data_IF_561219734417
#
_entry.id   IF_561219734417
#
_cell.length_a   1.000
_cell.length_b   1.000
_cell.length_c   1.000
_cell.angle_alpha   90.00
_cell.angle_beta   90.00
_cell.angle_gamma   90.00
#
_symmetry.space_group_name_H-M   'P 1'
#
loop_
_entity.id
_entity.type
_entity.pdbx_description
1 polymer ?
#
# COMPACT_ATOMS: atom_id res chain seq x y z
N UNK A 1 -17.52 12.63 -1.16
CA UNK A 1 -16.27 12.21 -0.44
C UNK A 1 -15.31 12.27 0.37
N UNK A 2 -15.59 14.22 1.27
CA UNK A 2 -14.82 13.77 2.09
C UNK A 2 -15.40 13.59 3.19
N UNK A 3 -16.72 13.59 3.96
CA UNK A 3 -17.21 12.71 4.93
C UNK A 3 -16.89 11.27 4.64
N UNK A 4 -16.41 10.30 3.72
CA UNK A 4 -16.41 9.03 3.78
C UNK A 4 -14.69 8.86 4.04
N UNK A 5 -14.10 9.91 3.57
CA UNK A 5 -12.31 9.86 3.80
C UNK A 5 -12.30 10.04 5.25
N UNK A 6 -13.06 10.56 6.14
CA UNK A 6 -13.01 10.94 7.16
C UNK A 6 -13.16 9.54 8.27
N UNK A 7 -14.32 8.44 7.63
CA UNK A 7 -14.54 7.55 8.12
C UNK A 7 -13.44 6.22 8.37
N UNK A 8 -12.59 6.16 7.21
CA UNK A 8 -11.38 5.29 7.03
C UNK A 8 -10.39 6.13 7.88
N UNK A 9 -10.38 6.45 8.38
CA UNK A 9 -9.10 7.47 9.99
C UNK A 9 -9.64 6.42 11.02
N UNK A 10 -11.31 6.61 11.49
CA UNK A 10 -11.43 6.54 13.01
C UNK A 10 -11.39 5.36 13.40
N UNK A 11 -11.06 4.04 12.71
CA UNK A 11 -10.97 2.75 13.22
C UNK A 11 -9.72 1.78 13.64
N UNK A 12 -8.27 3.52 13.91
CA UNK A 12 -7.53 3.12 14.62
C UNK A 12 -7.27 1.57 15.32
N UNK A 13 -5.91 0.90 14.32
CA UNK A 13 -5.69 -0.27 15.87
C UNK A 13 -5.27 0.25 17.05
N UNK A 14 -5.88 -0.71 18.05
CA UNK A 14 -4.98 -0.86 19.39
C UNK A 14 -3.38 -1.03 19.37
N UNK A 15 -3.23 0.68 19.96
CA UNK A 15 -1.49 1.16 19.62
C UNK A 15 -0.58 -0.03 20.71
N UNK A 16 -1.48 -0.16 21.80
CA UNK A 16 -0.56 -1.05 22.60
C UNK A 16 -0.30 -2.64 22.35
N UNK A 17 -1.30 -3.23 21.53
CA UNK A 17 -1.45 -4.08 21.11
C UNK A 17 -0.55 -4.52 19.56
N UNK A 18 -0.46 -3.55 18.58
CA UNK A 18 0.25 -3.58 17.66
C UNK A 18 2.01 -3.49 17.99
N UNK A 19 2.40 -2.41 19.21
CA UNK A 19 3.44 -2.10 19.89
C UNK A 19 4.14 -3.70 20.30
N UNK A 20 3.18 -4.55 21.13
CA UNK A 20 3.14 -5.97 21.98
C UNK A 20 3.51 -7.06 20.73
N UNK A 21 2.78 -7.40 19.75
CA UNK A 21 3.05 -7.92 18.38
C UNK A 21 3.89 -7.83 17.43
N UNK A 22 4.63 -6.25 17.83
CA UNK A 22 5.57 -5.99 16.79
C UNK A 22 6.94 -6.38 17.86
N UNK A 23 7.01 -6.28 19.28
CA UNK A 23 8.35 -6.59 19.95
C UNK A 23 8.33 -7.97 19.94
N UNK A 24 7.17 -8.91 19.86
CA UNK A 24 7.62 -10.27 19.81
C UNK A 24 8.33 -10.69 18.52
N UNK A 25 7.14 -10.08 17.64
CA UNK A 25 8.32 -10.73 15.96
C UNK A 25 9.72 -10.12 15.62
N UNK A 26 10.55 -8.92 16.63
CA UNK A 26 11.23 -8.74 16.59
C UNK A 26 12.34 -9.34 17.57
N UNK A 27 12.13 -9.93 18.20
CA UNK A 27 12.34 -10.78 19.35
C UNK A 27 12.64 -12.17 19.14
N UNK A 28 12.07 -12.76 18.37
CA UNK A 28 11.52 -14.04 17.33
C UNK A 28 12.49 -14.01 16.02
N UNK A 29 13.08 -12.69 15.27
CA UNK A 29 13.64 -12.36 14.04
C UNK A 29 15.17 -12.00 14.81
N UNK A 30 15.07 -11.62 15.84
CA UNK A 30 16.51 -11.34 16.91
C UNK A 30 17.42 -12.53 17.22
N UNK A 31 16.54 -13.71 17.84
CA UNK A 31 17.14 -15.41 18.01
C UNK A 31 17.44 -15.77 16.90
N UNK A 32 16.83 -15.33 15.89
CA UNK A 32 17.37 -16.30 14.89
C UNK A 32 18.80 -15.18 13.72
N UNK A 33 19.13 -14.11 14.50
CA UNK A 33 20.07 -13.16 14.37
C UNK A 33 19.76 -12.07 12.98
N UNK A 34 18.57 -12.07 12.74
CA UNK A 34 17.82 -10.89 11.96
C UNK A 34 18.30 -9.83 12.96
N UNK A 35 18.82 -8.61 12.68
CA UNK A 35 19.36 -7.41 13.47
C UNK A 35 18.58 -6.39 13.72
N UNK A 36 17.56 -5.99 12.72
CA UNK A 36 16.61 -5.19 13.33
C UNK A 36 15.49 -4.99 12.38
N UNK A 37 14.73 -4.58 12.80
CA UNK A 37 13.17 -4.54 11.81
C UNK A 37 12.68 -2.81 12.09
N UNK A 38 12.03 -2.47 10.87
CA UNK A 38 11.96 -0.62 10.92
C UNK A 38 10.19 -1.11 10.00
N UNK A 39 9.70 -0.17 10.51
CA UNK A 39 8.39 -0.17 9.67
C UNK A 39 8.44 0.48 8.44
N UNK A 40 7.67 -0.21 7.45
CA UNK A 40 7.71 0.72 6.31
C UNK A 40 6.19 0.47 5.68
N UNK A 41 5.55 1.09 4.68
CA UNK A 41 3.96 1.10 3.92
C UNK A 41 3.54 1.68 4.61
N UNK A 42 2.23 1.49 4.57
CA UNK A 42 0.81 2.26 4.59
C UNK A 42 1.10 2.70 6.18
N UNK A 43 1.23 2.50 7.18
CA UNK A 43 0.89 2.62 8.37
C UNK A 43 1.92 3.77 8.91
N UNK A 44 3.83 3.46 8.28
CA UNK A 44 4.38 4.61 8.26
C UNK A 44 3.85 5.85 7.71
N UNK A 45 3.39 5.27 6.64
CA UNK A 45 3.31 6.87 5.23
C UNK A 45 2.49 7.48 6.03
N UNK A 46 1.84 7.14 7.21
CA UNK A 46 0.09 7.68 7.19
C UNK A 46 -0.74 7.68 6.40
N UNK A 47 -0.95 6.38 5.19
CA UNK A 47 -2.33 6.29 4.26
C UNK A 47 -2.61 4.75 4.50
N UNK A 48 -2.42 4.31 5.66
CA UNK A 48 -3.46 3.33 6.36
C UNK A 48 -4.75 3.12 6.00
N UNK A 49 -5.48 2.23 5.76
CA UNK A 49 -6.60 2.12 6.18
C UNK A 49 -6.92 1.05 7.16
N UNK A 50 -7.36 1.25 8.56
CA UNK A 50 -7.46 0.58 9.81
C UNK A 50 -8.43 -0.97 9.43
N UNK A 51 -8.43 -2.28 9.76
CA UNK A 51 -8.75 -3.61 9.42
C UNK A 51 -8.18 -4.08 8.29
N UNK A 52 -7.67 -3.22 6.84
CA UNK A 52 -7.73 -3.47 5.60
C UNK A 52 -5.99 -3.22 5.49
N UNK A 53 -5.23 -2.65 6.34
CA UNK A 53 -3.64 -2.43 5.34
C UNK A 53 -2.93 -3.63 6.74
N UNK A 54 -2.59 -4.21 6.03
CA UNK A 54 -1.31 -5.22 7.25
C UNK A 54 -0.13 -4.01 7.47
N UNK A 55 0.00 -4.17 9.02
CA UNK A 55 1.45 -3.42 9.39
C UNK A 55 2.85 -4.13 8.84
N UNK A 56 3.45 -3.06 7.94
CA UNK A 56 4.16 -3.67 7.28
C UNK A 56 5.47 -3.51 8.10
N UNK A 57 6.71 -4.53 8.33
CA UNK A 57 8.27 -4.39 8.54
C UNK A 57 9.45 -4.86 7.65
N UNK A 58 10.40 -4.35 7.45
CA UNK A 58 11.43 -4.66 6.98
C UNK A 58 12.37 -5.23 8.05
N UNK A 59 12.86 -6.74 8.07
CA UNK A 59 13.66 -7.34 8.98
C UNK A 59 15.06 -6.87 7.95
N UNK A 60 15.69 -6.03 8.85
CA UNK A 60 17.12 -6.08 8.15
C UNK A 60 18.14 -7.23 8.55
N UNK A 61 18.86 -8.03 7.58
CA UNK A 61 19.40 -9.28 6.92
C UNK A 61 21.00 -8.80 7.27
N UNK A 62 21.65 -9.34 7.86
CA UNK A 62 23.16 -9.30 7.57
C UNK A 62 23.67 -9.18 6.20
N UNK A 63 24.02 -8.71 5.15
CA UNK A 63 24.14 -8.78 3.61
C UNK A 63 25.23 -10.08 3.42
N UNK A 64 26.12 -10.37 4.19
CA UNK A 64 26.68 -11.65 3.96
C UNK A 64 25.91 -12.42 4.34
N UNK A 65 24.50 -12.59 4.13
CA UNK A 65 23.80 -14.11 4.87
C UNK A 65 22.80 -13.69 3.28
N UNK A 66 22.73 -12.70 2.43
CA UNK A 66 22.28 -12.67 0.82
C UNK A 66 21.77 -13.85 0.78
N UNK A 67 20.90 -14.57 0.32
CA UNK A 67 20.76 -15.73 -0.16
C UNK A 67 20.71 -15.44 -1.89
N UNK A 68 21.43 -16.95 -2.95
CA UNK A 68 21.31 -15.99 -4.12
C UNK A 68 19.22 -15.78 -5.02
N UNK A 69 19.01 -17.04 -4.33
CA UNK A 69 17.71 -17.26 -4.83
C UNK A 69 16.77 -15.97 -3.69
N UNK A 70 15.73 -15.17 -4.19
CA UNK A 70 15.36 -14.40 -3.36
C UNK A 70 13.99 -14.51 -2.41
N UNK A 71 13.49 -16.14 -2.86
CA UNK A 71 12.77 -17.11 -2.32
C UNK A 71 12.90 -17.43 -1.01
N UNK A 72 14.36 -17.80 -0.66
CA UNK A 72 14.90 -18.83 0.50
C UNK A 72 15.24 -17.58 1.54
N UNK A 73 15.18 -16.45 1.24
CA UNK A 73 15.11 -14.99 2.09
C UNK A 73 14.22 -15.49 2.87
N UNK A 74 12.49 -15.21 2.04
CA UNK A 74 11.38 -15.41 2.65
C UNK A 74 11.16 -17.02 3.40
N UNK A 75 11.74 -17.64 2.94
CA UNK A 75 12.12 -19.24 3.91
C UNK A 75 12.76 -19.27 5.54
N UNK A 76 13.79 -18.19 5.33
CA UNK A 76 14.08 -18.19 6.52
C UNK A 76 13.71 -17.25 7.40
N UNK A 77 13.20 -16.05 6.80
CA UNK A 77 12.04 -14.96 8.09
C UNK A 77 11.01 -15.78 8.16
N UNK A 78 10.48 -16.89 7.19
CA UNK A 78 9.65 -17.50 8.02
C UNK A 78 9.43 -18.39 8.86
N UNK A 79 10.56 -19.15 8.74
CA UNK A 79 10.81 -20.17 9.83
C UNK A 79 11.75 -19.78 11.19
N UNK A 80 12.07 -18.41 10.96
CA UNK A 80 12.60 -17.58 11.94
C UNK A 80 11.34 -17.15 13.37
N UNK A 81 10.30 -17.02 12.16
CA UNK A 81 8.92 -16.84 13.04
C UNK A 81 8.28 -18.19 13.46
N UNK A 82 8.35 -18.84 12.46
CA UNK A 82 7.47 -20.19 12.95
C UNK A 82 7.94 -21.22 14.33
N UNK A 83 9.14 -20.98 14.80
CA UNK A 83 9.42 -21.51 16.21
C UNK A 83 8.50 -20.96 17.72
N UNK A 84 7.70 -19.97 17.39
CA UNK A 84 6.41 -19.60 17.60
C UNK A 84 5.12 -19.42 16.81
N UNK A 85 4.92 -20.66 16.09
CA UNK A 85 3.95 -20.65 15.27
C UNK A 85 2.33 -20.60 15.91
N UNK A 86 2.22 -21.32 17.21
CA UNK A 86 1.18 -21.51 17.83
C UNK A 86 0.57 -20.43 18.32
N UNK A 87 1.36 -19.32 18.35
CA UNK A 87 0.81 -17.44 18.04
C UNK A 87 -0.05 -16.75 17.31
N UNK A 88 0.04 -17.99 16.26
CA UNK A 88 -0.46 -17.25 14.61
C UNK A 88 -1.23 -18.19 14.32
N UNK A 89 -2.53 -17.45 14.13
CA UNK A 89 -3.77 -18.40 13.17
C UNK A 89 -2.98 -18.79 11.91
N UNK A 90 -2.21 -17.84 10.97
CA UNK A 90 -1.75 -18.27 9.73
C UNK A 90 -0.13 -17.39 9.40
N UNK A 91 0.55 -18.42 9.10
CA UNK A 91 2.15 -17.84 8.52
C UNK A 91 2.59 -18.33 7.30
N UNK A 92 2.28 -17.48 6.46
CA UNK A 92 2.31 -17.71 5.36
C UNK A 92 3.54 -17.05 4.37
N UNK A 93 4.33 -17.35 3.27
CA UNK A 93 4.56 -16.82 2.38
C UNK A 93 4.18 -15.91 1.32
N UNK A 94 3.86 -14.82 1.29
CA UNK A 94 2.96 -13.82 0.12
C UNK A 94 4.02 -12.83 -0.42
N UNK A 95 5.42 -13.58 -1.22
CA UNK A 95 5.50 -12.49 -2.01
C UNK A 95 5.43 -11.18 -1.91
N UNK A 96 6.52 -9.84 -1.13
CA UNK A 96 7.71 -9.69 -1.61
C UNK A 96 7.95 -10.05 0.45
N UNK A 97 6.98 -10.61 1.38
CA UNK A 97 6.77 -10.56 2.43
C UNK A 97 6.58 -12.14 3.02
N UNK A 98 6.61 -12.08 4.52
CA UNK A 98 5.77 -13.02 5.30
C UNK A 98 5.11 -12.74 5.66
N UNK A 99 3.58 -13.24 5.79
CA UNK A 99 2.24 -12.66 6.13
C UNK A 99 2.04 -13.51 7.61
N UNK A 100 2.12 -12.55 8.35
CA UNK A 100 1.77 -13.08 10.09
C UNK A 100 0.02 -12.95 10.30
N UNK A 101 -0.35 -13.64 11.16
CA UNK A 101 -1.99 -13.91 11.08
C UNK A 101 -2.19 -14.05 12.43
N UNK A 102 -2.53 -13.27 13.20
CA UNK A 102 -3.66 -13.55 14.56
C UNK A 102 -4.70 -13.97 14.61
N UNK A 103 -5.75 -14.78 15.29
CA UNK A 103 -6.61 -14.92 15.67
C UNK A 103 -7.97 -13.53 15.37
N UNK A 104 -7.49 -12.16 15.99
CA UNK A 104 -7.57 -10.98 15.71
C UNK A 104 -6.78 -10.58 15.37
N UNK A 105 -7.16 -9.28 14.04
CA UNK A 105 -6.30 -8.32 14.35
C UNK A 105 -5.82 -7.43 15.21
N UNK A 106 -4.32 -6.73 14.71
CA UNK A 106 -3.90 -6.39 13.12
C UNK A 106 -2.97 -7.64 12.74
N UNK A 107 -2.85 -8.03 11.29
CA UNK A 107 -1.91 -8.55 10.70
C UNK A 107 -0.74 -7.70 10.20
N UNK A 108 0.16 -8.54 10.45
CA UNK A 108 1.72 -8.07 9.88
C UNK A 108 1.84 -8.62 8.71
N UNK A 109 3.30 -8.20 7.93
CA UNK A 109 3.71 -8.62 6.68
C UNK A 109 5.52 -8.06 7.08
N UNK A 110 6.01 -9.23 7.40
CA UNK A 110 7.36 -9.14 7.40
C UNK A 110 8.93 -9.21 6.09
N UNK A 111 8.71 -8.40 5.21
CA UNK A 111 9.74 -8.55 4.27
C UNK A 111 11.41 -8.60 4.97
N UNK A 112 11.73 -9.85 4.24
CA UNK A 112 13.65 -9.38 4.47
C UNK A 112 13.91 -8.94 3.65
N UNK A 113 15.17 -7.66 4.38
CA UNK A 113 15.50 -6.70 3.56
C UNK A 113 16.89 -6.55 3.54
N UNK A 114 17.92 -6.62 2.40
CA UNK A 114 19.36 -6.38 2.70
C UNK A 114 19.68 -4.97 2.32
N UNK A 115 20.58 -4.16 3.19
CA UNK A 115 20.94 -2.88 2.96
C UNK A 115 21.84 -3.06 1.25
N UNK A 116 21.42 -2.28 0.57
CA UNK A 116 22.25 -2.25 -0.35
C UNK A 116 23.04 -1.55 -0.54
N UNK A 117 22.80 0.03 -0.16
CA UNK A 117 23.57 1.68 -0.81
C UNK A 117 22.99 2.61 0.29
N UNK A 118 23.60 3.39 0.51
CA UNK A 118 23.02 4.74 0.45
C UNK A 118 23.20 5.79 -0.74
N UNK A 119 22.05 6.21 -0.77
CA UNK A 119 21.84 7.23 -1.85
C UNK A 119 22.74 8.81 -1.63
N UNK A 120 23.23 10.01 -2.65
CA UNK A 120 24.01 10.89 -2.15
C UNK A 120 22.96 12.04 -1.65
N UNK A 121 21.44 11.72 -1.45
CA UNK A 121 20.65 12.25 -0.45
C UNK A 121 20.75 11.66 0.68
N UNK A 122 21.06 10.70 1.58
CA UNK A 122 21.46 10.10 2.17
C UNK A 122 20.10 9.20 2.94
N UNK A 123 19.32 8.70 2.07
CA UNK A 123 18.21 7.98 1.68
C UNK A 123 18.99 6.03 1.99
N UNK A 124 18.20 5.63 2.60
CA UNK A 124 18.78 3.96 2.60
C UNK A 124 18.08 3.09 1.67
N UNK A 125 18.54 2.29 0.78
CA UNK A 125 18.57 1.56 -0.29
C UNK A 125 18.21 0.04 -0.08
N UNK A 126 17.30 -0.50 0.05
CA UNK A 126 17.73 -2.26 -0.26
C UNK A 126 16.93 -2.56 -0.92
N UNK A 127 17.73 -4.38 -1.18
CA UNK A 127 17.18 -5.32 -1.67
C UNK A 127 16.47 -6.12 -0.98
N UNK A 128 15.08 -6.50 -1.58
CA UNK A 128 13.83 -7.03 -0.89
C UNK A 128 13.43 -7.99 -1.82
N UNK A 129 12.79 -9.56 -1.76
CA UNK A 129 12.52 -10.17 -2.53
C UNK A 129 11.34 -9.86 -3.04
N UNK A 130 11.40 -10.40 -4.67
CA UNK A 130 10.32 -10.58 -5.62
C UNK A 130 10.12 -11.87 -6.21
N UNK A 131 9.18 -12.14 -7.00
CA UNK A 131 9.20 -13.56 -7.44
C UNK A 131 10.21 -14.00 -8.18
N UNK A 132 11.35 -14.47 -8.32
CA UNK A 132 12.15 -14.67 -9.29
C UNK A 132 13.67 -13.94 -9.00
N UNK A 133 13.42 -12.71 -8.55
CA UNK A 133 14.10 -11.65 -8.52
C UNK A 133 14.52 -10.54 -7.06
N UNK A 134 15.70 -9.87 -6.97
CA UNK A 134 15.62 -9.32 -5.81
C UNK A 134 15.10 -7.18 -6.39
N UNK A 135 14.15 -7.10 -5.65
CA UNK A 135 14.11 -5.64 -5.92
C UNK A 135 14.68 -4.78 -5.25
N UNK A 136 14.88 -3.49 -5.58
CA UNK A 136 15.57 -2.65 -5.37
C UNK A 136 14.23 -1.82 -4.45
N UNK A 137 14.53 -0.89 -3.18
CA UNK A 137 13.37 -0.40 -2.43
C UNK A 137 14.11 1.13 -1.33
N UNK A 138 13.23 1.62 -1.18
CA UNK A 138 13.72 2.67 -0.71
C UNK A 138 12.10 3.70 0.04
N UNK A 139 11.46 2.89 0.85
CA UNK A 139 10.67 3.14 1.33
C UNK A 139 10.77 4.67 1.96
N UNK A 140 11.88 4.91 3.18
CA UNK A 140 11.60 6.41 3.57
C UNK A 140 11.68 7.71 2.78
N UNK A 141 12.44 7.55 1.31
CA UNK A 141 12.02 8.14 0.31
C UNK A 141 11.12 8.54 -0.63
N UNK A 142 10.16 7.32 -0.25
CA UNK A 142 9.29 7.38 -1.02
C UNK A 142 8.39 7.80 -0.26
N UNK A 143 8.26 7.94 0.99
CA UNK A 143 7.01 8.30 1.90
C UNK A 143 7.61 9.72 1.93
N UNK A 144 8.61 10.68 2.10
CA UNK A 144 9.00 11.81 2.31
C UNK A 144 8.83 12.42 0.83
N UNK A 145 8.52 11.66 -0.13
CA UNK A 145 7.91 12.41 -1.67
C UNK A 145 6.49 12.63 -1.57
N UNK A 146 5.78 11.32 -0.62
CA UNK A 146 4.58 11.51 -1.05
C UNK A 146 3.96 12.76 0.17
N UNK A 147 4.90 12.90 1.27
CA UNK A 147 4.74 13.56 2.08
C UNK A 147 4.88 15.15 1.78
N UNK A 148 5.52 15.40 1.31
CA UNK A 148 5.78 16.56 0.72
C UNK A 148 4.65 17.10 -0.43
N UNK A 149 4.19 16.11 -1.14
CA UNK A 149 3.34 16.34 -1.83
C UNK A 149 1.95 16.78 -1.37
N UNK A 150 1.64 15.97 -0.20
CA UNK A 150 0.97 16.15 1.06
C UNK A 150 0.49 17.44 1.09
N UNK A 151 1.78 18.01 1.40
CA UNK A 151 2.25 18.78 2.77
C UNK A 151 1.73 19.89 1.58
N UNK A 152 2.47 20.41 0.61
CA UNK A 152 1.67 21.16 -0.04
C UNK A 152 0.57 21.37 -0.63
N UNK A 153 0.14 20.60 -0.81
CA UNK A 153 -2.06 20.28 -0.84
C UNK A 153 -2.53 20.64 -0.05
N UNK A 154 -2.27 21.16 1.27
CA UNK A 154 -3.04 21.04 2.55
C UNK A 154 -4.12 19.77 2.99
N UNK A 155 -2.70 18.67 2.94
CA UNK A 155 -2.91 17.69 3.54
C UNK A 155 -3.98 16.47 2.71
N UNK A 156 -4.11 16.58 1.66
CA UNK A 156 -5.20 15.99 0.82
C UNK A 156 -4.81 14.69 -0.26
N UNK A 157 -3.21 14.52 0.05
CA UNK A 157 -2.61 13.56 -0.87
C UNK A 157 -3.26 12.18 -0.43
N UNK A 158 -2.76 12.37 1.25
CA UNK A 158 -2.65 10.80 1.76
C UNK A 158 -4.64 10.37 2.00
N UNK A 159 -5.38 11.07 1.95
CA UNK A 159 -6.54 11.20 1.89
C UNK A 159 -6.71 10.64 0.30
N UNK A 160 -6.51 11.12 -0.69
CA UNK A 160 -7.15 10.77 -1.78
C UNK A 160 -6.68 9.11 -1.79
N UNK A 161 -5.11 8.77 -1.25
CA UNK A 161 -4.70 7.34 -1.62
C UNK A 161 -5.74 6.51 -0.73
N UNK A 162 -6.02 7.21 0.27
CA UNK A 162 -6.66 6.19 1.58
C UNK A 162 -8.10 5.90 0.51
N UNK A 163 -8.65 6.80 -0.39
CA UNK A 163 -9.61 6.24 -1.41
C UNK A 163 -9.31 5.75 -2.27
N UNK A 164 -8.76 5.59 -3.08
CA UNK A 164 -7.61 4.30 -4.11
C UNK A 164 -7.77 3.39 -3.23
N UNK A 165 -7.00 3.54 -2.20
CA UNK A 165 -7.01 1.76 -1.19
C UNK A 165 -8.18 1.51 -0.76
N UNK A 166 -9.57 2.38 -0.76
CA UNK A 166 -10.50 1.94 -0.08
C UNK A 166 -11.13 0.79 -0.89
N UNK A 167 -11.28 1.50 -2.63
CA UNK A 167 -11.64 0.90 -3.72
C UNK A 167 -11.13 -0.42 -4.08
N UNK A 168 -9.26 -0.30 -3.97
CA UNK A 168 -8.73 -1.77 -4.24
C UNK A 168 -9.45 -2.87 -3.15
N UNK A 169 -9.86 -2.38 -1.82
CA UNK A 169 -9.92 -3.39 -0.91
C UNK A 169 -11.35 -3.69 -1.36
N UNK A 170 -12.21 -3.10 -1.25
CA UNK A 170 -13.25 -3.52 -1.80
C UNK A 170 -13.97 -3.95 -3.00
N UNK A 171 -13.24 -4.01 -3.48
CA UNK A 171 -13.00 -4.45 -5.34
C UNK A 171 -12.41 -5.61 -5.24
N UNK A 172 -11.75 -5.76 -4.24
CA UNK A 172 -10.30 -7.19 -4.31
C UNK A 172 -9.46 -6.69 -5.17
N UNK A 173 -9.09 -5.61 -5.57
CA UNK A 173 -8.01 -5.18 -7.00
C UNK A 173 -6.60 -5.67 -6.23
N UNK A 174 -5.95 -6.75 -7.23
CA UNK A 174 -4.62 -7.18 -6.93
C UNK A 174 -3.44 -6.18 -7.20
N UNK A 175 -3.67 -4.86 -7.01
CA UNK A 175 -2.44 -3.98 -6.98
C UNK A 175 -1.98 -3.63 -6.12
N UNK A 176 -0.45 -3.40 -5.96
CA UNK A 176 0.19 -2.62 -4.86
C UNK A 176 -0.19 -1.47 -4.41
N UNK A 177 -0.68 -1.12 -2.93
CA UNK A 177 -0.68 0.11 -2.49
C UNK A 177 0.43 1.12 -2.57
N UNK A 178 1.49 0.49 -2.66
CA UNK A 178 2.86 1.06 -3.04
C UNK A 178 2.51 2.08 -4.29
N UNK A 179 2.30 1.31 -5.49
CA UNK A 179 1.92 2.04 -6.69
C UNK A 179 0.93 2.68 -6.88
N UNK A 180 -0.58 2.57 -6.28
CA UNK A 180 -1.16 3.71 -5.95
C UNK A 180 -0.60 5.18 -4.95
N UNK A 181 -0.13 4.60 -4.04
CA UNK A 181 0.37 5.95 -3.35
C UNK A 181 1.45 6.98 -4.35
N UNK A 182 2.47 6.16 -4.67
CA UNK A 182 3.33 6.68 -6.08
C UNK A 182 2.88 7.78 -6.97
N UNK A 183 1.87 6.94 -7.94
CA UNK A 183 0.73 7.35 -8.81
C UNK A 183 0.27 8.50 -8.53
N UNK A 184 -0.68 8.51 -7.09
CA UNK A 184 -1.17 9.73 -6.28
C UNK A 184 -0.13 11.16 -6.34
N UNK A 185 1.33 10.79 -5.52
CA UNK A 185 1.71 11.85 -5.01
C UNK A 185 2.81 12.01 -6.58
N UNK A 186 3.04 10.99 -8.07
CA UNK A 186 3.27 11.58 -9.38
C UNK A 186 2.03 12.23 -9.56
N UNK A 187 0.84 12.49 -9.92
CA UNK A 187 -0.50 13.34 -10.34
C UNK A 187 -0.27 14.46 -9.45
N UNK A 188 -0.57 14.40 -7.92
CA UNK A 188 -0.04 15.75 -7.18
C UNK A 188 1.12 16.45 -7.76
N UNK A 189 1.99 15.89 -7.94
CA UNK A 189 2.98 16.78 -8.35
C UNK A 189 2.73 17.58 -9.47
N UNK A 190 2.04 17.65 -10.01
CA UNK A 190 1.63 18.80 -11.38
C UNK A 190 0.26 19.68 -10.86
N UNK A 191 -0.47 19.09 -9.80
CA UNK A 191 -1.69 19.76 -9.35
C UNK A 191 -1.38 21.42 -8.37
N UNK A 192 -2.26 22.03 -8.09
CA UNK A 192 -2.61 23.15 -7.35
C UNK A 192 -2.82 23.04 -5.96
N UNK A 193 -4.04 22.11 -6.06
CA UNK A 193 -5.33 21.72 -5.40
C UNK A 193 -5.81 20.18 -5.60
N UNK A 194 -6.56 19.92 -4.27
CA UNK A 194 -6.83 18.26 -4.65
C UNK A 194 -8.24 18.41 -4.49
N UNK A 195 -9.14 17.84 -5.41
CA UNK A 195 -10.47 17.54 -5.66
C UNK A 195 -10.58 15.76 -5.56
N UNK A 196 -11.01 14.88 -4.66
CA UNK A 196 -11.28 13.43 -4.87
C UNK A 196 -11.44 13.02 -5.73
N UNK A 197 -13.35 13.78 -5.98
CA UNK A 197 -13.47 12.69 -6.97
C UNK A 197 -12.77 12.98 -8.31
N UNK A 198 -12.31 14.66 -8.66
CA UNK A 198 -12.08 14.93 -9.86
C UNK A 198 -10.37 14.09 -10.16
N UNK A 199 -9.71 13.70 -9.14
CA UNK A 199 -8.28 13.82 -9.21
C UNK A 199 -8.50 11.94 -8.99
N UNK A 200 -9.72 11.23 -8.31
CA UNK A 200 -9.66 10.07 -8.55
C UNK A 200 -9.86 9.48 -9.92
N UNK A 201 -10.57 10.30 -10.47
CA UNK A 201 -11.05 10.46 -11.80
C UNK A 201 -9.69 10.08 -12.60
N UNK A 202 -9.34 11.15 -12.79
CA UNK A 202 -7.98 11.47 -13.50
C UNK A 202 -6.81 10.50 -13.17
N UNK A 203 -6.77 10.23 -11.92
CA UNK A 203 -5.46 9.03 -11.85
C UNK A 203 -5.93 7.61 -12.33
N UNK A 204 -7.39 7.28 -12.00
CA UNK A 204 -7.79 6.09 -12.93
C UNK A 204 -7.76 6.24 -14.68
N UNK A 205 -7.87 7.46 -14.93
CA UNK A 205 -7.83 7.40 -16.09
C UNK A 205 -6.59 7.17 -16.84
N UNK A 206 -5.50 7.81 -16.14
CA UNK A 206 -3.89 7.68 -16.59
C UNK A 206 -3.52 6.24 -16.47
N UNK A 207 -3.90 5.56 -15.18
CA UNK A 207 -3.26 4.46 -14.87
C UNK A 207 -4.30 3.07 -16.09
N UNK A 208 -5.32 3.43 -16.89
CA UNK A 208 -6.20 2.81 -17.67
C UNK A 208 -5.65 2.94 -18.89
N UNK A 209 -4.79 4.12 -19.00
CA UNK A 209 -4.33 4.57 -20.51
C UNK A 209 -2.73 4.26 -20.54
N UNK A 210 -2.24 3.49 -19.19
CA UNK A 210 -1.36 3.17 -19.23
C UNK A 210 -1.26 1.61 -19.38
N UNK A 211 -2.54 1.12 -19.28
CA UNK A 211 -2.54 -0.45 -19.49
C UNK A 211 -2.03 -0.82 -17.92
N UNK A 212 -1.89 -0.09 -16.80
CA UNK A 212 -1.45 -0.46 -15.74
C UNK A 212 -0.11 -0.99 -15.81
N UNK A 213 0.42 -0.26 -16.77
CA UNK A 213 2.18 -0.50 -16.88
C UNK A 213 3.19 -0.35 -15.47
N UNK A 214 4.57 -0.66 -15.30
CA UNK A 214 5.45 -0.30 -14.30
C UNK A 214 5.39 1.17 -14.57
N UNK A 215 5.43 1.78 -13.47
CA UNK A 215 5.54 3.38 -13.08
C UNK A 215 7.35 3.61 -12.91
N UNK A 216 7.97 4.95 -13.65
CA UNK A 216 9.09 4.78 -13.31
C UNK A 216 9.26 5.59 -12.00
N UNK A 217 10.06 4.98 -11.25
CA UNK A 217 10.44 5.87 -10.04
C UNK A 217 10.52 7.70 -9.74
N UNK A 218 9.21 8.41 -9.38
CA UNK A 218 9.26 9.67 -9.78
C UNK A 218 10.25 10.90 -9.02
N UNK A 219 11.03 9.82 -8.00
CA UNK A 219 12.50 10.17 -7.44
C UNK A 219 13.60 9.71 -7.88
N UNK A 220 13.75 8.65 -9.04
CA UNK A 220 14.73 8.03 -9.59
C UNK A 220 15.41 7.08 -8.76
N UNK A 221 15.18 7.00 -7.49
CA UNK A 221 16.30 6.48 -6.59
C UNK A 221 15.92 4.58 -7.14
N UNK A 222 15.03 3.73 -7.39
CA UNK A 222 14.74 3.13 -7.73
C UNK A 222 14.44 2.90 -9.52
N UNK A 223 14.50 1.40 -10.27
CA UNK A 223 14.21 1.80 -11.76
C UNK A 223 13.06 1.82 -11.59
N UNK A 224 12.20 0.81 -11.54
CA UNK A 224 10.91 0.55 -11.72
C UNK A 224 10.02 0.14 -10.29
N UNK A 225 8.49 0.72 -10.41
CA UNK A 225 7.85 0.20 -9.49
C UNK A 225 6.67 -0.18 -10.16
N UNK A 226 6.18 -2.03 -9.54
CA UNK A 226 5.43 -3.00 -10.33
C UNK A 226 4.32 -2.63 -9.12
N UNK A 227 3.15 -2.56 -10.44
CA UNK A 227 1.62 -2.39 -10.34
C UNK A 227 0.65 -3.66 -9.56
N UNK A 228 1.38 -4.96 -10.08
CA UNK A 228 0.62 -6.10 -10.04
C UNK A 228 1.87 -7.29 -9.76
N UNK A 229 1.79 -8.69 -9.26
CA UNK A 229 2.60 -9.22 -9.10
C UNK A 229 2.78 -10.38 -10.20
N UNK A 230 1.39 -9.97 -11.07
CA UNK A 230 1.58 -10.97 -12.87
C UNK A 230 0.89 -10.13 -13.26
N UNK A 231 0.90 -10.88 -14.78
CA UNK A 231 -0.02 -10.82 -16.17
C UNK A 231 -1.19 -10.65 -15.42
N UNK A 232 -1.63 -11.77 -15.19
CA UNK A 232 -3.25 -12.40 -14.84
C UNK A 232 -3.89 -11.04 -13.77
N UNK A 233 -3.22 -10.74 -12.74
CA UNK A 233 -3.60 -9.83 -11.91
C UNK A 233 -3.03 -8.46 -12.36
N UNK A 234 -2.68 -7.90 -13.15
CA UNK A 234 -2.62 -6.54 -13.93
C UNK A 234 -3.76 -6.40 -14.57
N UNK A 235 -4.65 -7.71 -15.27
CA UNK A 235 -5.60 -7.80 -16.41
C UNK A 235 -6.75 -7.58 -15.36
N UNK A 236 -7.27 -8.68 -14.17
CA UNK A 236 -7.71 -8.13 -13.20
C UNK A 236 -8.01 -6.79 -13.01
N UNK A 237 -6.62 -6.07 -13.03
CA UNK A 237 -6.59 -4.89 -11.70
C UNK A 237 -7.34 -3.90 -12.94
N UNK A 238 -7.31 -3.99 -14.46
CA UNK A 238 -7.20 -3.31 -15.80
C UNK A 238 -8.74 -3.44 -15.72
N UNK A 239 -9.34 -4.31 -15.85
CA UNK A 239 -10.65 -4.28 -15.55
C UNK A 239 -11.55 -3.95 -14.08
N UNK A 240 -10.90 -4.07 -13.58
CA UNK A 240 -11.48 -2.89 -11.97
C UNK A 240 -11.49 -1.57 -12.18
N UNK A 241 -10.28 -1.31 -12.64
CA UNK A 241 -10.15 0.38 -12.85
C UNK A 241 -10.88 0.85 -14.24
N UNK A 242 -11.55 0.00 -15.21
CA UNK A 242 -12.21 0.23 -16.11
C UNK A 242 -13.37 0.68 -15.70
N UNK A 243 -14.12 -0.22 -14.87
CA UNK A 243 -15.42 -0.09 -14.44
C UNK A 243 -15.37 1.13 -12.98
N UNK A 244 -13.76 1.39 -12.51
CA UNK A 244 -14.12 2.26 -11.12
C UNK A 244 -14.37 3.68 -11.72
N UNK A 245 -13.85 3.76 -13.29
CA UNK A 245 -13.78 5.29 -13.71
C UNK A 245 -15.04 5.53 -14.28
N UNK A 246 -15.76 4.75 -14.77
CA UNK A 246 -16.85 4.48 -15.91
C UNK A 246 -18.35 4.84 -14.53
N UNK A 247 -18.16 4.33 -13.58
CA UNK A 247 -18.59 4.48 -12.46
C UNK A 247 -18.21 6.08 -11.67
N UNK A 248 -17.02 6.51 -11.26
CA UNK A 248 -17.00 7.80 -11.00
C UNK A 248 -17.33 9.04 -12.38
N UNK A 249 -17.71 8.42 -13.86
CA UNK A 249 -18.54 9.48 -14.48
C UNK A 249 -19.80 9.66 -14.58
N UNK A 250 -20.56 8.61 -14.25
CA UNK A 250 -22.07 8.61 -13.72
C UNK A 250 -21.58 9.59 -12.49
N UNK A 251 -21.61 9.12 -11.50
CA UNK A 251 -21.67 9.81 -10.21
C UNK A 251 -21.06 11.56 -10.65
N UNK A 252 -20.62 11.81 -11.66
CA UNK A 252 -19.99 12.76 -11.81
C UNK A 252 -21.22 13.44 -12.69
N UNK A 253 -21.73 13.28 -13.38
CA UNK A 253 -23.22 13.22 -14.47
C UNK A 253 -24.18 13.44 -13.00
N UNK A 254 -24.34 12.65 -12.34
CA UNK A 254 -25.77 12.27 -11.56
C UNK A 254 -25.68 13.95 -10.46
N UNK A 255 -24.52 14.07 -10.17
CA UNK A 255 -23.51 15.23 -8.81
C UNK A 255 -24.36 16.45 -10.40
N UNK A 256 -23.97 16.81 -11.53
CA UNK A 256 -24.69 17.93 -12.32
C UNK A 256 -25.79 17.98 -12.29
N UNK A 257 -26.57 16.55 -12.21
CA UNK A 257 -27.89 16.58 -12.67
C UNK A 257 -28.94 16.76 -10.64
N UNK A 258 -28.56 16.72 -9.59
CA UNK A 258 -28.88 16.54 -8.77
C UNK A 258 -29.09 15.83 -8.41
N UNK A 259 -28.84 14.46 -8.92
CA UNK A 259 -29.31 12.52 -9.01
C UNK A 259 -29.13 12.09 -7.54
N UNK A 260 -29.33 12.60 -6.58
CA UNK A 260 -27.99 11.67 -5.30
C UNK A 260 -28.43 10.01 -5.56
N UNK A 261 -29.16 9.78 -5.55
CA UNK A 261 -29.76 8.40 -5.77
C UNK A 261 -28.76 7.52 -6.71
N UNK A 262 -28.39 8.27 -8.04
CA UNK A 262 -27.91 7.60 -8.90
C UNK A 262 -26.08 8.02 -8.75
N UNK A 263 -26.30 8.92 -7.80
CA UNK A 263 -24.73 9.40 -7.55
C UNK A 263 -24.03 8.41 -6.43
N UNK A 264 -25.35 8.30 -5.22
CA UNK A 264 -25.01 7.16 -4.77
C UNK A 264 -24.27 5.72 -4.78
N UNK A 265 -25.23 5.19 -5.80
CA UNK A 265 -25.20 3.68 -6.01
C UNK A 265 -23.81 3.54 -7.01
N UNK A 266 -23.56 4.97 -7.50
CA UNK A 266 -22.22 4.76 -8.64
C UNK A 266 -20.99 4.61 -7.79
N UNK A 267 -21.23 5.35 -6.22
CA UNK A 267 -19.65 5.27 -5.49
C UNK A 267 -20.43 4.21 -4.97
N UNK A 268 -21.19 3.64 -4.69
CA UNK A 268 -21.64 2.21 -3.85
C UNK A 268 -20.92 1.22 -4.10
N UNK A 269 -20.97 1.44 -5.52
CA UNK A 269 -20.47 0.27 -6.89
C UNK A 269 -18.66 0.39 -6.61
N UNK A 270 -18.12 1.41 -6.04
CA UNK A 270 -16.79 2.42 -5.77
C UNK A 270 -16.59 1.58 -4.76
N UNK A 271 -17.17 1.53 -3.66
CA UNK A 271 -16.41 1.74 -2.42
C UNK A 271 -17.00 0.77 -0.93
N UNK A 272 -18.46 0.04 -2.06
CA UNK A 272 -19.22 -0.48 -1.04
C UNK A 272 -20.38 0.11 0.12
N UNK A 273 -20.45 -0.50 1.22
CA UNK A 273 -22.35 0.02 1.96
C UNK A 273 -21.65 0.99 2.72
N UNK A 274 -19.94 0.95 3.07
CA UNK A 274 -20.02 2.25 4.02
C UNK A 274 -19.55 3.33 3.34
N UNK A 275 -19.93 3.68 2.30
CA UNK A 275 -20.18 4.86 1.31
C UNK A 275 -20.84 5.35 2.03
N UNK A 276 -21.53 6.90 2.48
CA UNK A 276 -22.34 7.43 2.70
C UNK A 276 -23.47 8.17 1.75
N UNK A 277 -24.52 8.66 2.03
CA UNK A 277 -25.52 8.74 0.97
C UNK A 277 -25.38 10.05 1.49
N UNK A 278 -25.58 11.01 -0.02
CA UNK A 278 -24.98 12.71 -0.33
C UNK A 278 -26.23 13.54 0.90
N UNK A 279 -25.81 14.62 1.03
CA UNK A 279 -26.96 15.62 1.49
C UNK A 279 -26.98 16.48 0.97
N UNK A 280 -26.49 17.00 -0.12
CA UNK A 280 -26.36 17.97 -0.95
C UNK A 280 -27.50 17.60 -2.26
#
# INVERSE_FOLDING_TARGET
>A
MDRYVGQLVNQTPDQQLVAQRRADINRLLKAAGILSTFESGSFNHGTAIPKHSDVDLMARIPYSWRALAPYSALVKTRDALATESYRFSSLKISSPAVKVQYSYGPSFEVAPAYFDRLTPGGDDVFEIPAPGEWVASAPSAHNRYVSRQNDRLGKRVKPLVRLLKAWKYHADVPVSSTYLELRTAEHAAGESSIHYQIDMSSILRKIVVADFREMNDPIGIVTRIRPCSSEDNRRKALAAAKSAKDYLAIAREAKDRSDTSSYWKAMYSIFGYDFPYPRW
#
